data_IF_347601965458
#
_entry.id   IF_347601965458
#
_cell.length_a   1.000
_cell.length_b   1.000
_cell.length_c   1.000
_cell.angle_alpha   90.00
_cell.angle_beta   90.00
_cell.angle_gamma   90.00
#
_symmetry.space_group_name_H-M   'P 1'
#
loop_
_entity.id
_entity.type
_entity.pdbx_description
1 polymer ?
#
# COMPACT_ATOMS: atom_id res chain seq x y z
N UNK A 1 0.42 -23.78 -6.97
CA UNK A 1 1.50 -25.02 -5.65
C UNK A 1 3.16 -24.04 -5.92
N UNK A 2 3.67 -23.33 -5.01
CA UNK A 2 5.01 -22.92 -4.96
C UNK A 2 6.11 -23.77 -5.52
N UNK A 3 7.08 -23.11 -6.29
CA UNK A 3 8.44 -23.51 -6.95
C UNK A 3 8.97 -23.71 -5.61
N UNK A 4 10.21 -24.63 -5.69
CA UNK A 4 11.33 -24.86 -4.36
C UNK A 4 12.08 -23.59 -4.58
N UNK A 5 12.24 -22.83 -4.91
CA UNK A 5 13.23 -21.92 -4.49
C UNK A 5 12.44 -20.75 -4.17
N UNK A 6 11.09 -20.38 -4.50
CA UNK A 6 10.10 -19.45 -4.15
C UNK A 6 9.64 -20.20 -2.57
N UNK A 7 9.58 -21.23 -2.05
CA UNK A 7 9.75 -21.33 -0.85
C UNK A 7 10.71 -20.76 0.66
N UNK A 8 11.85 -21.49 -0.36
CA UNK A 8 13.38 -21.03 0.09
C UNK A 8 13.25 -19.02 -0.01
N UNK A 9 12.30 -18.77 -0.74
CA UNK A 9 12.59 -17.04 -0.73
C UNK A 9 11.38 -16.24 0.16
N UNK A 10 10.06 -17.19 0.76
CA UNK A 10 9.36 -16.48 1.63
C UNK A 10 9.80 -17.10 2.97
N UNK A 11 9.99 -17.97 3.18
CA UNK A 11 11.15 -18.04 4.50
C UNK A 11 11.66 -17.34 4.79
N UNK A 12 12.85 -16.74 3.72
CA UNK A 12 13.91 -15.41 4.04
C UNK A 12 13.06 -14.60 4.56
N UNK A 13 12.13 -14.03 3.23
CA UNK A 13 11.31 -12.66 4.04
C UNK A 13 10.63 -12.88 5.21
N UNK A 14 9.69 -13.97 5.81
CA UNK A 14 9.20 -14.15 6.63
C UNK A 14 10.37 -14.30 8.61
N UNK A 15 11.57 -14.27 7.70
CA UNK A 15 13.06 -13.97 8.36
C UNK A 15 12.88 -12.87 9.03
N UNK A 16 13.14 -11.81 7.75
CA UNK A 16 13.18 -10.26 7.63
C UNK A 16 12.25 -9.77 8.24
N UNK A 17 11.20 -10.37 8.31
CA UNK A 17 10.02 -9.42 8.91
C UNK A 17 10.02 -9.62 10.09
N UNK A 18 10.79 -10.41 10.94
CA UNK A 18 10.69 -10.85 12.35
C UNK A 18 12.13 -10.41 12.85
N UNK A 19 12.98 -10.50 12.24
CA UNK A 19 14.20 -9.58 12.61
C UNK A 19 14.15 -8.56 13.01
N UNK A 20 15.52 -7.99 14.09
CA UNK A 20 15.37 -6.75 14.35
C UNK A 20 15.36 -5.52 13.60
N UNK A 21 15.35 -5.58 12.33
CA UNK A 21 15.47 -4.67 10.79
C UNK A 21 13.81 -4.49 10.40
N UNK A 22 13.29 -5.16 10.76
CA UNK A 22 11.74 -5.44 10.47
C UNK A 22 11.40 -5.45 8.97
N UNK A 23 12.43 -5.92 8.02
CA UNK A 23 12.25 -6.04 6.71
C UNK A 23 13.47 -6.08 6.46
N UNK A 24 13.45 -6.22 5.32
CA UNK A 24 14.68 -6.20 3.75
C UNK A 24 14.64 -6.38 2.71
N UNK A 25 15.42 -6.97 1.39
CA UNK A 25 14.90 -6.78 0.07
C UNK A 25 15.31 -8.30 -0.25
N UNK A 26 14.40 -8.43 -1.38
CA UNK A 26 14.04 -9.67 -2.48
C UNK A 26 14.62 -9.33 -3.80
N UNK A 27 15.71 -9.63 -4.55
CA UNK A 27 16.50 -8.74 -5.09
C UNK A 27 16.76 -10.11 -6.39
N UNK A 28 15.93 -11.11 -6.50
CA UNK A 28 16.01 -12.48 -7.64
C UNK A 28 16.24 -11.69 -8.89
N UNK A 29 16.16 -12.74 -9.86
CA UNK A 29 16.66 -12.48 -11.14
C UNK A 29 15.00 -12.05 -11.59
N UNK A 30 14.33 -11.29 -12.56
CA UNK A 30 13.42 -11.26 -13.26
C UNK A 30 12.69 -12.34 -13.60
N UNK A 31 11.21 -12.53 -13.53
CA UNK A 31 10.35 -13.68 -14.13
C UNK A 31 10.76 -15.24 -12.78
N UNK A 32 11.52 -14.89 -11.88
CA UNK A 32 11.40 -15.79 -10.59
C UNK A 32 10.47 -15.51 -9.82
N UNK A 33 9.06 -14.70 -9.54
CA UNK A 33 8.15 -14.80 -9.22
C UNK A 33 8.03 -14.11 -7.31
N UNK A 34 8.99 -13.21 -7.31
CA UNK A 34 9.28 -12.10 -6.57
C UNK A 34 8.00 -11.41 -5.94
N UNK A 35 6.87 -11.09 -6.49
CA UNK A 35 5.67 -10.77 -5.69
C UNK A 35 4.80 -11.84 -5.34
N UNK A 36 4.65 -12.90 -5.83
CA UNK A 36 4.40 -14.53 -5.60
C UNK A 36 5.00 -14.48 -4.01
N UNK A 37 6.09 -14.51 -3.71
CA UNK A 37 6.91 -14.43 -2.70
C UNK A 37 6.79 -13.70 -1.98
N UNK A 38 6.71 -12.43 -2.28
CA UNK A 38 6.45 -11.42 -0.93
C UNK A 38 4.99 -11.04 -0.58
N UNK A 39 3.71 -11.87 -1.58
CA UNK A 39 2.42 -11.55 -1.20
C UNK A 39 2.50 -12.81 -0.08
N UNK A 40 2.80 -13.93 -0.37
CA UNK A 40 2.65 -15.26 0.38
C UNK A 40 3.33 -14.96 2.04
N UNK A 41 4.43 -14.14 1.74
CA UNK A 41 5.43 -14.09 3.15
C UNK A 41 3.92 -13.44 3.76
N UNK A 42 3.81 -11.68 3.17
CA UNK A 42 3.00 -11.16 4.07
C UNK A 42 2.03 -11.88 4.83
N UNK A 43 1.00 -12.31 4.11
CA UNK A 43 -0.08 -13.45 4.08
C UNK A 43 0.37 -13.81 5.70
N UNK A 44 1.43 -14.81 5.36
CA UNK A 44 1.90 -15.78 6.65
C UNK A 44 2.29 -15.45 7.30
N UNK A 45 3.13 -13.87 7.81
CA UNK A 45 3.38 -13.09 8.56
C UNK A 45 2.10 -12.31 8.81
N UNK A 46 1.32 -12.16 8.56
CA UNK A 46 -0.06 -11.38 9.25
C UNK A 46 -1.44 -12.53 9.83
N UNK A 47 -1.22 -13.73 9.00
CA UNK A 47 -1.84 -14.88 10.20
C UNK A 47 -1.15 -14.98 11.79
N UNK A 48 0.39 -14.81 11.54
CA UNK A 48 0.68 -14.68 13.16
C UNK A 48 0.30 -13.54 13.95
N UNK A 49 0.08 -13.01 13.46
CA UNK A 49 -0.27 -11.60 14.14
C UNK A 49 -1.84 -11.43 14.73
N UNK A 50 -2.17 -10.31 15.99
CA UNK A 50 -2.98 -10.67 16.51
C UNK A 50 -4.10 -10.11 15.51
N UNK A 51 -5.22 -10.47 15.74
CA UNK A 51 -7.04 -10.10 14.48
C UNK A 51 -6.77 -8.71 14.47
N UNK A 52 -6.44 -7.53 15.04
CA UNK A 52 -6.23 -6.44 14.75
C UNK A 52 -5.11 -5.80 14.29
N UNK A 53 -4.25 -6.47 13.43
CA UNK A 53 -2.93 -6.37 13.12
C UNK A 53 -3.07 -5.70 11.77
N UNK A 54 -4.19 -5.17 11.40
CA UNK A 54 -4.27 -4.06 10.02
C UNK A 54 -4.13 -4.81 9.03
N UNK A 55 -3.95 -4.03 7.59
CA UNK A 55 -3.99 -4.24 6.16
C UNK A 55 -2.69 -4.73 6.17
N UNK A 56 -2.11 -5.50 4.61
CA UNK A 56 -1.23 -5.58 3.97
C UNK A 56 -1.32 -4.30 2.86
N UNK A 57 -0.28 -3.55 2.79
CA UNK A 57 -0.29 -2.16 2.31
C UNK A 57 0.66 -3.10 0.97
N UNK A 58 0.44 -2.87 -0.47
CA UNK A 58 0.89 -3.30 -1.80
C UNK A 58 1.26 -1.88 -2.75
N UNK A 59 2.55 -1.18 -2.45
CA UNK A 59 2.80 0.17 -3.45
C UNK A 59 3.28 -0.77 -4.50
N UNK A 60 3.05 -0.21 -5.92
CA UNK A 60 3.53 -0.47 -6.44
C UNK A 60 3.66 0.43 -8.07
N UNK A 61 4.17 0.13 -9.23
CA UNK A 61 3.92 1.11 -10.28
C UNK A 61 2.32 0.93 -11.01
N UNK A 62 2.52 2.30 -11.47
CA UNK A 62 0.69 2.49 -11.73
C UNK A 62 0.20 1.32 -13.19
N UNK A 63 1.40 0.72 -13.99
CA UNK A 63 0.86 -0.04 -15.30
C UNK A 63 0.63 -1.67 -14.29
N UNK A 64 1.18 -1.71 -13.20
CA UNK A 64 1.25 -3.05 -11.69
C UNK A 64 0.05 -3.08 -11.36
N UNK A 65 -0.84 -2.27 -11.31
CA UNK A 65 -1.43 -2.52 -10.29
C UNK A 65 -3.01 -3.22 -10.62
N UNK A 66 -3.15 -3.64 -11.34
CA UNK A 66 -4.17 -4.67 -12.04
C UNK A 66 -4.07 -5.85 -11.74
N UNK A 67 -2.03 -6.05 -12.38
CA UNK A 67 -1.53 -7.45 -12.01
C UNK A 67 -1.23 -7.73 -10.93
N UNK A 68 -1.23 -6.73 -9.64
CA UNK A 68 -1.41 -7.76 -8.32
C UNK A 68 -3.05 -8.31 -8.13
N UNK A 69 -3.95 -7.13 -8.68
CA UNK A 69 -5.34 -8.40 -8.61
C UNK A 69 -5.41 -9.79 -9.13
N UNK A 70 -4.55 -10.24 -10.19
CA UNK A 70 -4.41 -11.13 -10.87
C UNK A 70 -3.53 -12.40 -10.03
N UNK A 71 -2.30 -11.47 -9.31
CA UNK A 71 -1.70 -12.36 -8.46
C UNK A 71 -2.39 -12.41 -7.17
N UNK A 72 -3.31 -11.84 -6.64
CA UNK A 72 -4.11 -12.11 -5.11
C UNK A 72 -4.72 -12.80 -5.79
N UNK A 73 -5.49 -13.14 -6.68
CA UNK A 73 -6.82 -14.11 -7.11
C UNK A 73 -6.42 -15.19 -7.29
N UNK A 74 -4.95 -15.42 -7.97
CA UNK A 74 -4.28 -16.63 -8.47
C UNK A 74 -3.93 -17.45 -7.13
N UNK A 75 -3.47 -16.50 -6.05
CA UNK A 75 -2.83 -17.26 -4.84
C UNK A 75 -3.61 -17.04 -3.48
N UNK A 76 -4.70 -16.56 -3.32
CA UNK A 76 -5.70 -16.46 -2.43
C UNK A 76 -6.68 -17.42 -2.92
N UNK A 77 -7.35 -18.24 -2.63
CA UNK A 77 -8.32 -19.61 -2.86
C UNK A 77 -9.71 -18.53 -2.49
N UNK A 78 -10.69 -18.93 -3.15
CA UNK A 78 -12.48 -18.10 -2.79
C UNK A 78 -12.40 -18.56 -0.97
N UNK A 79 -11.64 -19.94 -0.50
CA UNK A 79 -12.12 -20.12 0.55
C UNK A 79 -11.74 -19.27 2.05
N UNK A 80 -10.73 -18.27 1.59
CA UNK A 80 -10.39 -17.39 2.48
C UNK A 80 -11.05 -15.92 2.73
N UNK A 81 -11.81 -15.86 1.46
CA UNK A 81 -12.47 -14.22 1.25
C UNK A 81 -11.68 -13.18 1.77
N UNK A 82 -11.01 -13.37 1.44
CA UNK A 82 -9.68 -12.12 1.81
C UNK A 82 -9.75 -10.93 0.75
N UNK A 83 -10.77 -9.86 1.68
CA UNK A 83 -11.22 -8.62 0.93
C UNK A 83 -9.77 -7.78 0.62
N UNK A 84 -9.71 -7.52 -0.99
CA UNK A 84 -8.71 -6.59 -1.01
C UNK A 84 -9.64 -5.35 -2.07
N UNK A 85 -8.39 -4.25 -1.92
CA UNK A 85 -9.06 -3.08 -2.66
C UNK A 85 -8.04 -2.03 -3.33
N UNK A 86 -8.57 -1.33 -4.20
CA UNK A 86 -7.08 -0.37 -5.33
C UNK A 86 -7.47 1.08 -4.84
N UNK A 87 -6.45 1.54 -4.56
CA UNK A 87 -6.36 3.01 -3.55
C UNK A 87 -6.84 4.25 -5.06
N UNK A 88 -6.27 3.62 -6.15
CA UNK A 88 -5.47 4.25 -7.58
C UNK A 88 -7.55 5.11 -8.12
N UNK A 89 -8.31 4.25 -7.83
CA UNK A 89 -9.73 4.81 -9.08
C UNK A 89 -10.59 5.00 -7.77
N UNK A 90 -10.72 4.67 -6.60
CA UNK A 90 -12.06 5.22 -5.78
C UNK A 90 -12.20 6.09 -4.90
N UNK A 91 -12.46 7.27 -5.43
CA UNK A 91 -12.36 8.73 -4.95
C UNK A 91 -13.37 8.94 -4.01
N UNK A 92 -14.57 7.33 -3.64
CA UNK A 92 -15.45 7.36 -2.75
C UNK A 92 -15.34 6.28 -1.65
N UNK A 93 -14.65 5.39 -1.77
CA UNK A 93 -14.16 4.43 -0.18
C UNK A 93 -14.07 5.35 0.90
N UNK A 94 -15.16 5.44 1.74
CA UNK A 94 -14.96 5.93 2.79
C UNK A 94 -13.82 5.91 4.06
N UNK A 95 -12.72 6.31 4.27
CA UNK A 95 -11.54 6.13 4.85
C UNK A 95 -11.57 4.62 5.96
N UNK A 96 -12.91 4.61 6.86
CA UNK A 96 -13.63 3.99 7.69
C UNK A 96 -13.88 2.73 7.04
N UNK A 97 -14.47 2.30 5.83
CA UNK A 97 -15.01 0.96 4.93
C UNK A 97 -13.29 0.47 4.44
N UNK A 98 -11.96 1.41 4.49
CA UNK A 98 -11.13 0.96 3.91
C UNK A 98 -10.25 -0.38 5.06
N UNK A 99 -10.30 -0.36 6.39
CA UNK A 99 -9.67 -1.29 7.49
C UNK A 99 -11.00 -2.67 7.56
N UNK A 100 -11.65 -2.46 6.75
CA UNK A 100 -12.80 -4.00 6.77
C UNK A 100 -11.23 -5.03 5.09
N UNK A 101 -10.27 -4.18 4.29
CA UNK A 101 -9.92 -4.86 3.43
C UNK A 101 -8.33 -5.43 4.41
N UNK A 102 -8.30 -6.33 4.32
CA UNK A 102 -6.96 -7.49 4.64
C UNK A 102 -5.92 -7.20 3.48
N UNK A 103 -6.30 -6.62 2.48
CA UNK A 103 -4.65 -6.28 1.47
C UNK A 103 -5.46 -4.82 0.86
N UNK A 104 -4.65 -3.97 0.74
CA UNK A 104 -5.22 -2.59 -0.34
C UNK A 104 -3.28 -2.55 -1.05
N UNK A 105 -3.78 -2.24 -2.38
CA UNK A 105 -2.90 -2.10 -3.31
C UNK A 105 -3.02 -0.51 -4.43
N UNK A 106 -1.77 0.24 -4.01
CA UNK A 106 -1.85 1.07 -4.58
C UNK A 106 -0.83 1.70 -5.32
N UNK A 107 -0.57 2.49 -6.10
CA UNK A 107 0.35 2.95 -7.16
C UNK A 107 1.16 4.19 -6.21
N UNK A 108 2.49 4.16 -6.70
CA UNK A 108 3.59 5.08 -6.29
C UNK A 108 2.69 6.49 -6.70
N UNK A 109 2.55 6.60 -7.52
CA UNK A 109 1.67 7.97 -8.57
C UNK A 109 0.79 8.63 -7.43
N UNK A 110 -0.48 7.76 -7.03
CA UNK A 110 -1.39 7.60 -5.94
C UNK A 110 -0.44 8.67 -4.59
N UNK A 111 0.66 7.79 -4.12
CA UNK A 111 1.31 8.04 -2.96
C UNK A 111 1.97 9.53 -2.89
N UNK A 112 2.23 9.79 -3.97
CA UNK A 112 3.00 11.33 -4.28
C UNK A 112 2.00 12.26 -4.46
N UNK A 113 0.87 12.01 -4.85
CA UNK A 113 -0.38 13.01 -5.11
C UNK A 113 -0.63 12.77 -3.32
N UNK A 114 -1.12 12.15 -2.31
CA UNK A 114 -1.64 12.21 -0.95
C UNK A 114 -0.29 13.00 -0.57
N UNK A 115 0.49 12.76 -0.80
CA UNK A 115 1.93 13.49 0.46
C UNK A 115 2.01 15.14 -0.20
N UNK A 116 1.39 15.26 -1.72
CA UNK A 116 1.37 16.77 -1.57
C UNK A 116 0.15 17.42 -0.98
N UNK A 117 -1.42 16.82 -1.14
CA UNK A 117 -1.87 16.94 -0.51
C UNK A 117 -1.97 17.31 1.29
N UNK A 118 -1.35 16.83 1.60
CA UNK A 118 -0.88 16.61 3.27
C UNK A 118 0.44 18.16 3.10
N UNK A 119 0.96 18.33 2.07
CA UNK A 119 2.48 19.76 2.15
C UNK A 119 1.31 20.70 2.01
N UNK A 120 0.56 21.02 1.30
CA UNK A 120 -0.36 21.59 0.83
C UNK A 120 -1.07 22.12 1.68
N UNK A 121 -2.05 21.54 2.16
CA UNK A 121 -2.63 21.39 4.23
C UNK A 121 -1.49 22.08 5.28
N UNK A 122 -0.91 21.37 5.13
CA UNK A 122 0.16 21.70 6.24
C UNK A 122 1.00 23.86 6.02
N UNK A 123 1.11 24.15 4.74
CA UNK A 123 1.04 25.39 4.29
C UNK A 123 0.18 25.98 4.14
N UNK A 124 -1.36 25.90 3.88
CA UNK A 124 -2.62 26.60 3.92
C UNK A 124 -2.56 26.55 5.37
N UNK A 125 -2.64 26.07 6.95
CA UNK A 125 -2.71 25.84 7.78
C UNK A 125 -1.71 27.23 8.68
N UNK A 126 -0.52 27.02 8.10
CA UNK A 126 0.86 28.21 8.34
C UNK A 126 0.27 29.46 7.64
N UNK A 127 -0.27 29.45 6.24
CA UNK A 127 -0.88 30.70 6.24
C UNK A 127 -2.02 31.63 6.65
N UNK A 128 -2.98 30.46 7.12
CA UNK A 128 -4.27 31.10 7.93
C UNK A 128 -4.14 31.20 8.91
N UNK A 129 -2.80 30.93 9.91
CA UNK A 129 -2.58 30.99 11.05
C UNK A 129 -1.84 32.67 11.12
N UNK A 130 -0.79 32.65 9.94
CA UNK A 130 -0.09 33.86 9.92
C UNK A 130 -0.84 35.13 9.25
N UNK A 131 -2.06 35.38 8.66
CA UNK A 131 -2.53 36.09 7.61
C UNK A 131 -3.87 35.82 8.06
N UNK A 132 -4.64 35.31 8.89
CA UNK A 132 -5.75 35.24 8.92
C UNK A 132 -6.90 34.14 7.78
N UNK A 133 -7.97 33.57 7.37
CA UNK A 133 -8.19 32.78 6.80
C UNK A 133 -8.68 33.33 5.37
N UNK A 134 -9.43 34.79 5.55
CA UNK A 134 -10.08 35.35 4.15
C UNK A 134 -8.42 35.64 3.10
N UNK A 135 -7.42 36.27 3.87
CA UNK A 135 -6.24 36.41 3.45
C UNK A 135 -5.33 35.46 2.97
N UNK A 136 -5.78 34.12 3.55
CA UNK A 136 -5.20 33.14 2.89
C UNK A 136 -5.66 32.33 1.60
N UNK A 137 -7.21 32.72 1.66
CA UNK A 137 -8.06 32.28 0.75
C UNK A 137 -8.15 32.84 -0.56
N UNK A 138 -7.48 34.25 -0.06
CA UNK A 138 -7.77 34.81 -1.48
C UNK A 138 -5.61 34.64 -2.52
N UNK A 139 -4.82 34.51 -1.68
CA UNK A 139 -3.55 34.28 -2.26
C UNK A 139 -3.42 32.81 -2.88
N UNK A 140 -4.70 31.96 -2.10
CA UNK A 140 -4.71 30.42 -2.89
C UNK A 140 -5.15 30.53 -4.26
N UNK A 141 -5.96 31.49 -4.52
CA UNK A 141 -6.31 31.76 -5.85
C UNK A 141 -6.00 32.00 -6.73
N UNK A 142 -5.07 33.12 -6.44
CA UNK A 142 -3.79 33.51 -7.04
C UNK A 142 -3.04 32.56 -8.24
N UNK A 143 -2.52 31.73 -7.39
CA UNK A 143 -1.50 30.59 -8.25
C UNK A 143 -2.39 29.85 -9.06
N UNK A 144 -4.01 29.90 -9.32
CA UNK A 144 -4.42 29.07 -9.77
C UNK A 144 -4.79 29.88 -11.56
N UNK A 145 -4.17 30.89 -11.54
CA UNK A 145 -4.34 31.66 -13.18
C UNK A 145 -2.72 31.75 -13.30
#
# INVERSE_FOLDING_TARGET
MLKHWQVTGVDKLIWLAKSPFKGGFLCNAMGLGESTQALVAAIQVKRTMPTRSGFIAIATRAGCVLQWADEIKRHLKSEHHTTYSFLDDDPGIDKNCRLQYNIVVSSCNFHMAKYQDLVNSAVFCHATASYGVDETRKMCRTKLE
#
